data_IF_998245439697
#
_entry.id   IF_998245439697
#
_cell.length_a   1.000
_cell.length_b   1.000
_cell.length_c   1.000
_cell.angle_alpha   90.00
_cell.angle_beta   90.00
_cell.angle_gamma   90.00
#
_symmetry.space_group_name_H-M   'P 1'
#
loop_
_entity.id
_entity.type
_entity.pdbx_description
1 polymer ?
#
# COMPACT_ATOMS: atom_id res chain seq x y z
N UNK A 1 0.56 -6.11 37.18
CA UNK A 1 2.06 -5.27 36.39
C UNK A 1 0.94 -5.09 35.14
N UNK A 2 0.46 -3.90 34.54
CA UNK A 2 -0.03 -3.66 33.29
C UNK A 2 1.19 -2.56 32.91
N UNK A 3 2.07 -3.49 31.54
CA UNK A 3 2.34 -3.06 30.62
C UNK A 3 1.58 -2.47 29.34
N UNK A 4 1.25 -0.51 29.41
CA UNK A 4 1.18 -0.28 28.35
C UNK A 4 2.33 -0.51 26.99
N UNK A 5 1.90 -1.70 26.57
CA UNK A 5 2.25 -1.74 24.75
C UNK A 5 1.73 -1.04 23.57
N UNK A 6 2.57 0.67 23.90
CA UNK A 6 2.63 1.34 22.62
C UNK A 6 3.19 0.96 21.80
N UNK A 7 2.12 -0.16 20.64
CA UNK A 7 3.13 -0.21 19.52
C UNK A 7 3.36 0.59 18.61
N UNK A 8 3.66 1.62 18.79
CA UNK A 8 4.24 2.96 17.41
C UNK A 8 4.71 2.35 16.34
N UNK A 9 3.61 2.27 15.52
CA UNK A 9 3.90 1.95 13.64
C UNK A 9 4.81 3.09 13.33
N UNK A 10 5.74 3.08 13.57
CA UNK A 10 6.49 3.96 12.61
C UNK A 10 7.38 2.73 12.03
N UNK A 11 7.09 2.59 10.63
CA UNK A 11 7.85 2.19 9.84
C UNK A 11 9.06 3.17 8.92
N UNK A 12 9.66 3.45 9.53
CA UNK A 12 10.93 4.36 9.24
C UNK A 12 11.62 3.36 8.30
N UNK A 13 11.91 3.40 6.98
CA UNK A 13 12.56 2.82 5.94
C UNK A 13 13.57 3.87 5.83
N UNK A 14 14.48 3.54 6.42
CA UNK A 14 16.16 4.02 6.42
C UNK A 14 16.87 3.53 5.07
N UNK A 15 16.74 4.47 4.07
CA UNK A 15 17.30 3.61 2.87
C UNK A 15 19.30 4.19 3.36
N UNK A 16 20.10 3.44 3.02
CA UNK A 16 21.36 3.10 3.33
C UNK A 16 21.89 3.60 1.91
N UNK A 17 22.05 5.24 1.81
CA UNK A 17 22.95 5.41 1.02
C UNK A 17 24.43 5.19 0.99
N UNK A 18 24.42 4.04 0.02
CA UNK A 18 26.43 3.52 -0.37
C UNK A 18 26.59 4.13 -1.22
N UNK A 19 27.52 5.59 -1.28
CA UNK A 19 28.29 6.04 -2.08
C UNK A 19 29.30 5.18 -2.63
N UNK A 20 28.92 4.81 -3.69
CA UNK A 20 30.64 4.40 -4.72
C UNK A 20 31.01 5.12 -5.77
N UNK A 21 32.01 5.60 -5.72
CA UNK A 21 33.04 6.31 -6.73
C UNK A 21 32.96 5.66 -7.99
N UNK A 22 32.56 6.52 -9.14
CA UNK A 22 32.38 6.13 -10.20
C UNK A 22 34.09 6.55 -10.81
N UNK A 23 34.29 5.47 -11.54
CA UNK A 23 35.66 5.80 -12.86
C UNK A 23 35.43 6.26 -13.71
N UNK A 24 36.18 7.41 -14.15
CA UNK A 24 36.18 8.17 -15.33
C UNK A 24 36.40 7.28 -16.10
N UNK A 25 35.54 7.05 -17.14
CA UNK A 25 35.75 6.29 -18.70
C UNK A 25 36.46 7.35 -19.94
N UNK A 26 37.95 6.67 -20.10
CA UNK A 26 39.02 6.83 -21.25
C UNK A 26 38.05 6.64 -22.68
N UNK A 27 38.57 7.95 -23.38
CA UNK A 27 37.61 8.06 -24.64
C UNK A 27 38.48 6.97 -25.77
N UNK A 28 37.88 6.64 -25.95
CA UNK A 28 38.01 5.47 -27.47
C UNK A 28 37.81 6.36 -28.67
N UNK A 29 38.25 5.82 -29.86
CA UNK A 29 38.98 5.86 -30.97
C UNK A 29 37.45 6.05 -32.10
N UNK A 30 37.23 7.26 -32.55
CA UNK A 30 36.11 7.73 -33.51
C UNK A 30 36.15 6.84 -34.54
N UNK A 31 35.09 5.81 -34.84
CA UNK A 31 34.43 4.98 -35.74
C UNK A 31 34.08 6.01 -36.99
N UNK A 32 35.12 6.00 -38.16
CA UNK A 32 34.34 6.48 -39.77
C UNK A 32 33.04 6.21 -39.83
N UNK A 33 31.81 7.09 -40.12
CA UNK A 33 30.96 6.61 -40.50
C UNK A 33 30.55 6.07 -41.73
N UNK A 34 29.97 5.02 -42.26
CA UNK A 34 30.08 4.59 -43.77
C UNK A 34 27.94 5.18 -44.10
N UNK A 35 27.81 5.69 -45.09
CA UNK A 35 26.18 6.27 -45.00
C UNK A 35 25.37 5.21 -45.07
N UNK A 36 24.42 5.26 -44.22
CA UNK A 36 23.12 4.48 -43.47
C UNK A 36 22.63 4.45 -44.57
N UNK A 37 21.47 3.59 -45.04
CA UNK A 37 20.26 3.45 -45.89
C UNK A 37 18.76 4.09 -45.45
N UNK A 38 18.45 4.82 -45.92
CA UNK A 38 17.44 5.45 -46.00
C UNK A 38 15.88 4.66 -44.87
N UNK A 39 15.34 5.64 -43.77
CA UNK A 39 14.74 4.91 -43.04
C UNK A 39 13.45 4.36 -43.83
N UNK A 40 12.74 3.34 -44.12
CA UNK A 40 11.57 3.15 -43.89
C UNK A 40 10.22 3.70 -43.14
N UNK A 41 9.61 4.94 -43.55
CA UNK A 41 8.85 4.91 -42.23
C UNK A 41 7.66 4.10 -41.77
N UNK A 42 8.31 4.07 -40.15
CA UNK A 42 7.11 3.15 -39.14
C UNK A 42 6.27 4.00 -39.54
N UNK A 43 5.29 3.08 -39.37
CA UNK A 43 3.57 3.86 -39.21
C UNK A 43 3.95 4.34 -37.99
N UNK A 44 3.39 5.34 -37.15
CA UNK A 44 2.88 5.86 -36.27
C UNK A 44 1.63 5.36 -35.44
N UNK A 45 1.96 4.36 -34.15
CA UNK A 45 0.93 3.99 -33.41
C UNK A 45 -0.09 4.70 -33.65
N UNK A 46 -1.50 4.67 -33.29
CA UNK A 46 -2.40 5.43 -32.93
C UNK A 46 -2.66 5.65 -31.10
N UNK A 47 -2.49 6.59 -30.51
CA UNK A 47 -2.80 6.69 -29.07
C UNK A 47 -4.02 6.14 -28.53
N UNK A 48 -4.05 4.54 -28.03
CA UNK A 48 -4.77 3.83 -27.68
C UNK A 48 -5.49 4.67 -26.66
N UNK A 49 -6.68 5.60 -26.64
CA UNK A 49 -6.73 5.76 -25.81
C UNK A 49 -7.46 4.81 -24.49
N UNK A 50 -7.18 5.68 -23.57
CA UNK A 50 -7.30 4.54 -22.11
C UNK A 50 -8.34 4.32 -21.94
N UNK A 51 -8.56 2.77 -21.93
CA UNK A 51 -10.33 2.33 -22.32
C UNK A 51 -10.65 2.33 -20.44
N UNK A 52 -11.80 3.01 -20.82
CA UNK A 52 -11.78 3.63 -18.57
C UNK A 52 -12.61 1.88 -18.46
N UNK A 53 -12.13 1.63 -17.19
CA UNK A 53 -12.08 0.49 -16.62
C UNK A 53 -13.18 0.08 -15.98
N UNK A 54 -13.67 -1.04 -16.16
CA UNK A 54 -15.64 -1.14 -16.49
C UNK A 54 -15.46 -1.84 -14.79
N UNK A 55 -16.96 -0.39 -14.70
CA UNK A 55 -17.45 -0.01 -13.79
C UNK A 55 -17.40 -1.48 -12.86
N UNK A 56 -17.10 -1.52 -11.71
CA UNK A 56 -17.45 -3.03 -11.08
C UNK A 56 -18.83 -2.78 -10.12
N UNK A 57 -19.98 -3.60 -10.54
CA UNK A 57 -20.81 -3.38 -9.47
C UNK A 57 -21.17 -4.15 -8.31
N UNK A 58 -21.53 -2.64 -7.50
CA UNK A 58 -21.46 -2.82 -6.54
C UNK A 58 -19.78 -1.66 -5.48
N UNK A 59 -19.61 -1.80 -6.34
CA UNK A 59 -17.97 -0.47 -5.72
C UNK A 59 -18.03 0.71 -6.27
N UNK A 60 -17.29 1.25 -5.72
CA UNK A 60 -16.98 3.14 -5.66
C UNK A 60 -15.99 2.93 -6.12
N UNK A 61 -15.42 4.23 -6.97
CA UNK A 61 -14.17 4.85 -7.28
C UNK A 61 -13.94 5.70 -6.23
N UNK A 62 -12.15 5.90 -6.28
CA UNK A 62 -11.91 6.41 -4.74
C UNK A 62 -10.85 7.28 -5.37
N UNK A 63 -10.70 8.12 -5.07
CA UNK A 63 -9.54 8.94 -6.38
C UNK A 63 -8.68 9.88 -4.92
N UNK A 64 -7.69 10.22 -4.81
CA UNK A 64 -6.73 10.60 -4.13
C UNK A 64 -5.72 12.15 -5.23
N UNK A 65 -4.91 12.68 -5.10
CA UNK A 65 -4.56 13.39 -6.11
C UNK A 65 -3.45 12.67 -7.11
N UNK A 66 -3.01 11.62 -6.44
CA UNK A 66 -1.78 10.97 -6.97
C UNK A 66 -2.34 9.44 -7.62
N UNK A 67 -3.85 8.85 -7.08
CA UNK A 67 -4.06 7.92 -6.80
C UNK A 67 -5.65 7.82 -7.24
N UNK A 68 -5.78 5.98 -8.15
CA UNK A 68 -7.51 6.04 -7.86
C UNK A 68 -7.60 4.51 -7.36
N UNK A 69 -8.62 3.72 -6.87
CA UNK A 69 -8.67 2.31 -6.42
C UNK A 69 -10.76 2.08 -6.35
N UNK A 70 -10.52 1.07 -6.31
CA UNK A 70 -12.35 0.70 -6.02
C UNK A 70 -12.20 0.12 -4.77
N UNK A 71 -13.23 0.14 -3.93
CA UNK A 71 -13.53 -0.22 -2.99
C UNK A 71 -15.42 -0.84 -3.03
N UNK A 72 -15.82 -1.33 -2.31
CA UNK A 72 -17.53 -1.96 -1.72
C UNK A 72 -17.83 -0.65 -1.56
N UNK A 73 -19.04 -0.17 -1.74
CA UNK A 73 -19.73 0.60 -1.75
C UNK A 73 -20.15 0.75 -0.54
N UNK A 74 -19.99 -0.27 0.55
CA UNK A 74 -20.63 -0.19 1.78
C UNK A 74 -18.91 0.15 2.77
N UNK A 75 -17.75 0.48 2.24
CA UNK A 75 -16.57 1.08 2.73
C UNK A 75 -16.74 2.46 2.57
N UNK A 76 -16.74 3.11 3.70
CA UNK A 76 -16.07 4.58 4.43
C UNK A 76 -15.02 4.87 4.40
N UNK A 77 -14.92 5.80 3.37
CA UNK A 77 -13.63 6.41 3.16
C UNK A 77 -13.28 7.79 3.57
N UNK A 78 -11.72 8.12 4.34
CA UNK A 78 -11.36 9.19 4.66
C UNK A 78 -10.23 9.29 3.29
N UNK A 79 -10.18 10.71 3.54
CA UNK A 79 -8.84 11.54 2.70
C UNK A 79 -8.36 12.17 3.76
N UNK A 80 -6.92 12.17 3.91
CA UNK A 80 -5.97 12.92 5.26
C UNK A 80 -5.90 14.28 4.59
N UNK A 81 -6.16 15.06 3.08
CA UNK A 81 -5.57 15.83 3.09
C UNK A 81 -6.76 17.37 2.98
N UNK A 82 -8.20 17.36 3.68
CA UNK A 82 -8.44 18.33 3.95
C UNK A 82 -8.59 18.66 5.17
N UNK A 83 -8.45 20.35 5.52
CA UNK A 83 -8.44 20.76 6.76
C UNK A 83 -9.59 20.09 8.01
N UNK A 84 -9.43 19.60 8.96
CA UNK A 84 -9.82 18.83 10.10
C UNK A 84 -9.62 17.11 9.80
N UNK A 85 -8.75 17.17 9.14
CA UNK A 85 -8.27 15.53 9.79
C UNK A 85 -8.84 14.89 10.86
N UNK A 86 -7.89 16.09 12.33
CA UNK A 86 -8.25 15.57 13.37
C UNK A 86 -10.21 15.80 13.81
N UNK A 87 -10.71 16.54 13.34
CA UNK A 87 -12.12 16.94 13.55
C UNK A 87 -13.01 15.91 12.91
N UNK A 88 -12.82 15.41 11.29
CA UNK A 88 -13.22 14.31 10.70
C UNK A 88 -13.04 12.46 11.83
N UNK A 89 -11.33 12.22 12.27
CA UNK A 89 -11.12 11.40 13.06
C UNK A 89 -11.35 11.10 14.42
N UNK A 90 -12.12 12.29 15.12
CA UNK A 90 -12.83 12.86 16.13
C UNK A 90 -14.04 12.52 16.02
N UNK A 91 -15.06 12.92 14.88
CA UNK A 91 -16.17 12.62 14.47
C UNK A 91 -16.37 10.52 14.07
N UNK A 92 -15.24 10.36 13.85
CA UNK A 92 -15.18 8.52 13.10
C UNK A 92 -15.17 7.75 14.42
N UNK A 93 -14.44 8.51 15.47
CA UNK A 93 -14.28 7.70 16.58
C UNK A 93 -15.54 7.92 17.81
N UNK A 94 -16.44 9.02 17.43
CA UNK A 94 -17.58 9.32 18.19
C UNK A 94 -18.67 8.40 17.26
N UNK A 95 -18.92 8.22 16.02
CA UNK A 95 -19.43 7.13 15.62
C UNK A 95 -19.53 5.66 15.53
N UNK A 96 -17.96 5.32 15.71
CA UNK A 96 -17.30 4.03 15.60
C UNK A 96 -16.22 4.31 16.90
N UNK A 97 -16.36 4.20 17.90
CA UNK A 97 -15.61 4.17 19.20
C UNK A 97 -14.39 3.44 18.87
N UNK A 98 -14.64 2.00 18.35
CA UNK A 98 -13.59 1.20 17.86
C UNK A 98 -12.45 1.22 17.54
N UNK A 99 -12.32 2.35 16.42
CA UNK A 99 -11.28 2.99 15.60
C UNK A 99 -10.52 3.57 16.22
N UNK A 100 -10.54 4.16 17.57
CA UNK A 100 -9.80 4.78 18.61
C UNK A 100 -9.01 4.08 19.42
N UNK A 101 -9.04 2.83 18.93
CA UNK A 101 -7.90 1.84 19.13
C UNK A 101 -6.91 1.02 18.86
N UNK A 102 -7.68 1.51 17.83
CA UNK A 102 -6.82 0.74 16.29
C UNK A 102 -5.74 1.27 15.92
N UNK A 103 -5.96 3.26 15.58
CA UNK A 103 -5.58 4.28 14.96
C UNK A 103 -4.63 4.74 16.02
N UNK A 104 -4.58 4.32 17.06
CA UNK A 104 -3.77 4.92 18.38
C UNK A 104 -3.57 6.31 18.62
N UNK A 105 -2.75 7.10 17.61
CA UNK A 105 -2.74 8.55 17.93
C UNK A 105 -3.52 9.04 16.34
N UNK A 106 -3.58 10.57 16.18
CA UNK A 106 -3.77 11.18 14.65
C UNK A 106 -2.79 11.27 14.04
N UNK A 107 -1.49 10.67 14.72
CA UNK A 107 -0.16 11.21 14.46
C UNK A 107 0.16 9.72 13.40
N UNK A 108 -0.50 8.46 14.15
CA UNK A 108 -0.32 7.24 12.57
C UNK A 108 -1.35 7.56 11.42
N UNK A 109 -2.09 8.41 11.39
CA UNK A 109 -2.92 8.79 10.00
C UNK A 109 -2.33 9.69 9.03
N UNK A 110 -1.04 10.65 9.36
CA UNK A 110 -0.25 11.41 8.60
C UNK A 110 0.27 10.74 7.55
N UNK A 111 1.42 9.55 7.99
CA UNK A 111 1.83 9.58 6.75
C UNK A 111 0.89 8.56 5.70
N UNK A 112 -0.40 8.30 5.74
CA UNK A 112 -1.17 7.81 4.90
C UNK A 112 -1.89 8.94 3.91
N UNK A 113 -1.86 8.48 2.63
CA UNK A 113 -2.45 9.35 2.14
C UNK A 113 -4.15 8.96 1.25
N UNK A 114 -4.37 8.08 2.26
CA UNK A 114 -5.78 7.33 2.15
C UNK A 114 -6.28 6.93 3.52
N UNK A 115 -7.39 6.73 4.07
CA UNK A 115 -7.84 5.61 4.55
C UNK A 115 -9.46 5.49 4.31
N UNK A 116 -9.35 4.04 4.50
CA UNK A 116 -10.79 3.65 4.61
C UNK A 116 -11.57 2.63 5.31
N UNK A 117 -12.34 2.19 5.68
CA UNK A 117 -12.96 1.32 6.42
C UNK A 117 -14.41 0.34 6.21
N UNK A 118 -14.26 -0.78 6.16
CA UNK A 118 -15.45 -1.86 6.11
C UNK A 118 -16.64 -1.68 6.97
N UNK A 119 -17.98 -2.19 6.63
CA UNK A 119 -18.94 -2.44 7.63
C UNK A 119 -18.33 -2.61 9.22
N UNK A 120 -18.75 -2.19 9.62
CA UNK A 120 -18.60 -2.66 11.43
C UNK A 120 -19.85 -2.92 12.34
N UNK A 121 -20.65 -4.28 12.92
CA UNK A 121 -21.05 -4.32 13.27
C UNK A 121 -20.86 -3.87 15.06
N UNK A 122 -22.22 -3.80 15.79
CA UNK A 122 -21.88 -3.10 16.95
C UNK A 122 -21.16 -4.02 18.41
N UNK A 123 -21.45 -5.27 17.82
CA UNK A 123 -20.73 -6.50 18.09
C UNK A 123 -19.19 -6.50 18.08
N UNK A 124 -18.73 -6.21 16.82
CA UNK A 124 -17.24 -6.34 16.18
C UNK A 124 -15.84 -6.01 17.12
N UNK A 125 -15.22 -6.28 17.20
CA UNK A 125 -13.89 -6.07 17.92
C UNK A 125 -12.98 -5.16 17.36
N UNK A 126 -12.74 -5.12 16.19
CA UNK A 126 -12.64 -4.86 14.78
C UNK A 126 -13.06 -4.27 13.73
N UNK A 127 -12.48 -3.33 13.26
CA UNK A 127 -13.42 -2.76 12.05
C UNK A 127 -12.28 -3.21 10.77
N UNK A 128 -12.62 -3.72 9.72
CA UNK A 128 -12.01 -4.32 8.72
C UNK A 128 -11.72 -2.91 7.95
N UNK A 129 -9.81 -2.24 8.00
CA UNK A 129 -9.79 -1.13 7.21
C UNK A 129 -8.59 -1.51 6.12
N UNK A 130 -8.36 -0.27 5.25
CA UNK A 130 -7.54 0.12 4.31
C UNK A 130 -6.65 1.89 4.61
N UNK A 131 -5.39 1.24 4.47
CA UNK A 131 -4.27 2.56 4.74
C UNK A 131 -3.37 2.47 3.30
N UNK A 132 -3.57 3.71 2.69
CA UNK A 132 -2.73 3.82 1.92
C UNK A 132 -1.65 4.58 1.47
N UNK A 133 -0.16 4.27 2.04
CA UNK A 133 1.10 4.94 2.09
C UNK A 133 1.89 5.55 0.57
N UNK A 134 2.41 6.23 0.86
CA UNK A 134 3.63 6.69 -0.23
C UNK A 134 5.05 6.57 0.19
N UNK A 135 5.90 5.69 -0.30
CA UNK A 135 7.40 6.30 0.06
C UNK A 135 8.16 6.57 -0.85
N UNK A 136 8.71 7.53 -0.91
CA UNK A 136 9.51 8.13 -2.26
C UNK A 136 11.26 7.17 -2.47
N UNK A 137 11.34 6.68 -3.83
CA UNK A 137 12.24 5.77 -3.71
C UNK A 137 13.61 6.99 -4.03
N UNK A 138 13.64 7.89 -4.19
CA UNK A 138 14.49 9.28 -4.30
C UNK A 138 15.03 8.91 -6.44
N UNK A 139 14.37 8.72 -7.13
CA UNK A 139 14.51 8.77 -8.50
C UNK A 139 15.41 7.36 -8.89
N UNK A 140 15.15 6.47 -8.11
CA UNK A 140 16.31 5.09 -8.38
C UNK A 140 15.16 3.89 -8.98
N UNK A 141 15.78 3.10 -9.59
CA UNK A 141 15.09 2.64 -10.83
C UNK A 141 13.80 1.43 -9.21
N UNK A 142 13.25 1.01 -10.02
CA UNK A 142 11.74 -0.03 -8.93
C UNK A 142 13.06 -1.05 -8.61
N UNK A 143 12.76 -1.03 -7.68
CA UNK A 143 13.51 -2.23 -6.72
C UNK A 143 13.51 -3.96 -7.11
N UNK A 144 14.06 -4.54 -6.81
CA UNK A 144 13.45 -5.93 -7.07
C UNK A 144 12.87 -6.35 -6.01
N UNK A 145 11.57 -6.27 -6.17
CA UNK A 145 10.50 -6.77 -4.84
C UNK A 145 11.15 -8.03 -3.87
N UNK A 146 11.75 -9.11 -4.12
CA UNK A 146 12.43 -10.23 -3.68
C UNK A 146 13.07 -9.24 -2.56
N UNK A 147 14.51 -8.32 -3.08
CA UNK A 147 15.18 -8.24 -2.24
C UNK A 147 14.74 -6.80 -1.52
N UNK A 148 13.60 -6.01 -1.60
CA UNK A 148 12.66 -5.21 -0.79
C UNK A 148 11.87 -6.06 0.17
N UNK A 149 11.80 -7.32 -0.17
CA UNK A 149 10.26 -7.49 0.59
C UNK A 149 11.77 -8.30 2.09
N UNK A 150 12.28 -9.05 1.86
CA UNK A 150 12.96 -9.78 2.53
C UNK A 150 13.18 -8.96 3.85
N UNK A 151 13.37 -7.73 3.94
CA UNK A 151 13.99 -6.84 5.44
C UNK A 151 12.63 -6.65 6.21
N UNK A 152 11.44 -6.42 5.33
CA UNK A 152 10.02 -6.00 5.51
C UNK A 152 9.12 -7.57 6.73
N UNK A 153 9.62 -8.62 6.28
CA UNK A 153 9.53 -9.70 6.69
C UNK A 153 10.15 -10.00 7.94
N UNK A 154 12.05 -9.88 8.12
CA UNK A 154 12.41 -9.58 9.09
C UNK A 154 11.75 -9.11 9.89
N UNK A 155 11.50 -7.56 10.29
CA UNK A 155 10.92 -6.45 10.92
C UNK A 155 9.89 -7.14 11.58
N UNK A 156 8.62 -7.63 10.75
CA UNK A 156 7.44 -8.57 10.86
C UNK A 156 8.42 -9.60 12.13
N UNK A 157 8.87 -10.52 11.63
CA UNK A 157 8.94 -11.30 12.48
C UNK A 157 9.74 -11.01 14.24
N UNK A 158 10.23 -9.88 14.03
CA UNK A 158 11.21 -9.05 15.41
C UNK A 158 9.83 -9.08 16.33
N UNK A 159 8.85 -8.02 15.30
CA UNK A 159 7.71 -7.54 15.88
C UNK A 159 6.62 -8.75 16.33
N UNK A 160 6.96 -9.82 16.59
CA UNK A 160 6.39 -11.04 16.97
C UNK A 160 4.71 -11.47 15.89
N UNK A 161 4.82 -10.46 14.47
CA UNK A 161 3.69 -11.00 13.64
C UNK A 161 4.18 -13.03 13.28
N UNK A 162 2.92 -13.11 12.68
CA UNK A 162 3.12 -15.09 12.53
C UNK A 162 2.12 -14.81 11.17
N UNK A 163 2.41 -16.10 10.68
CA UNK A 163 1.89 -16.50 9.44
C UNK A 163 1.95 -15.98 8.67
N UNK A 164 3.34 -15.55 8.79
CA UNK A 164 3.88 -14.61 7.30
C UNK A 164 3.98 -15.03 5.93
N UNK A 165 3.49 -15.03 4.56
CA UNK A 165 3.71 -15.54 3.94
C UNK A 165 3.68 -14.33 2.35
N UNK A 166 4.84 -14.52 1.51
CA UNK A 166 4.90 -13.28 0.58
C UNK A 166 5.21 -14.04 -1.13
N UNK A 167 4.56 -12.86 -1.47
CA UNK A 167 4.50 -13.29 -2.84
C UNK A 167 4.84 -11.97 -3.67
N UNK A 168 5.94 -12.30 -4.77
CA UNK A 168 6.81 -10.87 -4.78
C UNK A 168 7.14 -10.76 -6.58
N UNK A 169 6.38 -11.78 -7.19
CA UNK A 169 6.62 -11.86 -8.40
C UNK A 169 4.90 -11.32 -9.27
N UNK A 170 4.58 -10.79 -8.78
CA UNK A 170 2.82 -9.55 -8.94
C UNK A 170 3.15 -8.47 -9.66
N UNK A 171 2.24 -8.49 -10.44
CA UNK A 171 2.00 -7.22 -11.22
C UNK A 171 0.82 -6.49 -10.62
N UNK A 172 0.48 -5.14 -10.76
CA UNK A 172 -0.85 -4.34 -10.36
C UNK A 172 -0.24 -2.95 -11.00
N UNK A 173 -1.53 -2.92 -12.18
CA UNK A 173 -1.51 -1.57 -13.06
C UNK A 173 0.05 -1.34 -14.09
N UNK A 174 0.89 -2.54 -14.50
CA UNK A 174 2.03 -2.95 -15.29
C UNK A 174 3.22 -2.57 -14.05
N UNK A 175 2.79 -1.86 -13.23
CA UNK A 175 4.14 -2.25 -12.06
C UNK A 175 4.32 -3.40 -11.34
N UNK A 176 5.65 -3.60 -11.03
CA UNK A 176 6.29 -4.44 -10.18
C UNK A 176 5.61 -4.27 -8.91
N UNK A 177 4.58 -5.84 -8.41
CA UNK A 177 4.54 -5.43 -6.94
C UNK A 177 4.69 -6.76 -6.37
N UNK A 178 4.34 -6.59 -4.91
CA UNK A 178 4.46 -7.36 -3.93
C UNK A 178 3.48 -8.00 -3.35
N UNK A 179 3.37 -8.76 -2.11
CA UNK A 179 1.54 -9.04 -1.76
C UNK A 179 2.67 -9.52 -0.45
N UNK A 180 2.25 -8.97 0.72
CA UNK A 180 2.78 -9.93 1.87
C UNK A 180 1.38 -10.34 3.10
N UNK A 181 1.51 -11.02 3.12
CA UNK A 181 -0.02 -12.20 4.66
C UNK A 181 0.77 -11.86 5.77
N UNK A 182 0.01 -11.67 6.53
CA UNK A 182 0.60 -11.95 8.21
C UNK A 182 -0.45 -11.90 8.88
N UNK A 183 -0.24 -12.28 10.44
CA UNK A 183 -1.33 -11.86 11.61
C UNK A 183 -0.72 -11.41 12.93
N UNK A 184 -1.51 -11.01 13.27
CA UNK A 184 -0.73 -10.40 15.06
C UNK A 184 -1.86 -10.38 15.74
N UNK A 185 -1.19 -11.25 17.00
CA UNK A 185 -2.39 -10.72 17.68
C UNK A 185 -2.95 -9.46 18.53
N UNK A 186 -4.30 -9.21 18.74
CA UNK A 186 -5.17 -8.55 19.05
C UNK A 186 -5.91 -8.69 20.23
N UNK A 187 -5.92 -7.41 20.90
CA UNK A 187 -6.71 -7.57 22.45
C UNK A 187 -7.81 -6.71 22.02
N UNK A 188 -9.23 -7.63 21.97
CA UNK A 188 -10.30 -6.49 22.30
C UNK A 188 -10.76 -5.48 23.69
N UNK A 189 -11.62 -4.85 23.49
CA UNK A 189 -11.53 -3.63 24.73
C UNK A 189 -12.16 -4.53 25.65
N UNK A 190 -13.17 -5.82 25.50
CA UNK A 190 -14.01 -6.80 26.43
C UNK A 190 -12.56 -7.33 27.18
N UNK A 191 -10.95 -7.54 26.49
CA UNK A 191 -10.17 -8.02 26.72
C UNK A 191 -9.88 -9.31 26.12
N UNK A 192 -11.04 -9.93 24.90
CA UNK A 192 -10.85 -11.21 24.26
C UNK A 192 -9.66 -10.66 23.52
N UNK A 193 -9.05 -11.98 23.25
CA UNK A 193 -7.99 -12.17 22.41
C UNK A 193 -8.32 -12.52 21.36
N UNK A 194 -7.81 -12.40 20.04
CA UNK A 194 -7.86 -12.55 18.68
C UNK A 194 -6.82 -12.45 17.73
N UNK A 195 -7.12 -12.59 16.69
CA UNK A 195 -5.69 -12.33 15.78
C UNK A 195 -6.54 -11.53 14.83
N UNK A 196 -5.41 -10.58 14.11
CA UNK A 196 -5.51 -9.85 12.97
C UNK A 196 -5.17 -10.25 11.58
N UNK A 197 -5.11 -10.21 10.67
CA UNK A 197 -4.82 -10.50 9.67
C UNK A 197 -4.30 -9.68 8.49
N UNK A 198 -3.17 -9.08 8.48
CA UNK A 198 -3.27 -8.47 7.50
C UNK A 198 -2.75 -8.93 6.38
N UNK A 199 -2.68 -7.70 5.10
CA UNK A 199 -2.68 -7.62 3.89
C UNK A 199 -1.90 -6.74 2.94
N UNK A 200 -0.79 -6.58 2.93
CA UNK A 200 -0.15 -5.42 2.20
C UNK A 200 0.09 -5.61 0.89
N UNK A 201 -0.30 -4.80 -0.16
CA UNK A 201 0.33 -5.12 -1.61
C UNK A 201 1.29 -3.13 -1.62
N UNK A 202 2.37 -4.01 -1.89
CA UNK A 202 3.75 -3.47 -2.54
C UNK A 202 3.78 -2.75 -3.73
N UNK A 203 3.59 -1.63 -4.27
CA UNK A 203 3.48 -1.61 -6.03
C UNK A 203 4.64 -0.28 -6.40
N UNK A 204 5.73 -1.06 -6.83
CA UNK A 204 7.05 -0.31 -7.11
C UNK A 204 6.96 0.78 -8.79
N UNK A 205 7.29 1.91 -8.47
CA UNK A 205 7.31 2.60 -9.78
C UNK A 205 8.68 3.17 -9.60
N UNK A 206 9.47 4.00 -10.58
CA UNK A 206 10.89 4.49 -10.96
C UNK A 206 10.92 5.62 -9.63
N UNK A 207 9.68 6.13 -9.01
CA UNK A 207 9.79 7.30 -8.30
C UNK A 207 9.44 6.98 -6.88
N UNK A 208 8.54 5.76 -6.56
CA UNK A 208 7.72 5.91 -5.22
C UNK A 208 7.40 4.29 -5.38
N UNK A 209 7.06 4.34 -3.63
CA UNK A 209 6.49 2.60 -3.15
C UNK A 209 5.39 3.10 -2.50
N UNK A 210 4.16 2.64 -3.42
CA UNK A 210 2.91 2.62 -2.76
C UNK A 210 2.45 1.22 -1.79
N UNK A 211 2.16 1.78 -1.00
CA UNK A 211 1.91 0.72 0.24
C UNK A 211 0.46 0.36 0.68
N UNK A 212 -0.41 -0.63 -0.15
CA UNK A 212 -1.93 -0.62 0.08
C UNK A 212 -1.44 -1.42 1.40
N UNK A 213 -1.96 -1.38 2.52
CA UNK A 213 -2.38 -2.44 3.68
C UNK A 213 -3.87 -2.29 4.38
N UNK A 214 -4.19 -3.78 4.44
CA UNK A 214 -5.68 -3.97 4.51
C UNK A 214 -5.25 -4.79 5.92
N UNK A 215 -5.93 -4.83 7.06
CA UNK A 215 -6.57 -5.59 8.37
C UNK A 215 -7.52 -6.05 8.39
N UNK A 216 -8.18 -7.16 8.87
CA UNK A 216 -9.44 -7.91 8.70
C UNK A 216 -9.49 -8.39 10.41
N UNK A 217 -9.98 -8.29 10.81
CA UNK A 217 -10.69 -8.68 12.13
C UNK A 217 -10.49 -10.04 12.48
N UNK A 218 -10.99 -10.91 13.86
CA UNK A 218 -10.94 -12.19 13.87
C UNK A 218 -12.12 -12.27 13.55
N UNK A 219 -13.24 -11.84 13.24
CA UNK A 219 -14.72 -12.15 12.55
C UNK A 219 -15.43 -11.80 11.20
N UNK A 220 -14.17 -11.15 10.55
CA UNK A 220 -13.73 -11.02 9.51
C UNK A 220 -14.50 -12.04 8.20
N UNK A 221 -15.05 -11.66 7.31
CA UNK A 221 -15.92 -12.51 6.10
C UNK A 221 -15.11 -13.38 5.93
N UNK A 222 -14.96 -15.00 5.43
CA UNK A 222 -13.73 -15.81 4.91
C UNK A 222 -13.34 -15.08 3.71
N UNK A 223 -14.39 -14.56 2.97
CA UNK A 223 -14.41 -13.79 1.45
C UNK A 223 -13.30 -12.34 1.62
N UNK A 224 -12.93 -11.93 2.65
CA UNK A 224 -12.31 -10.93 2.70
C UNK A 224 -11.29 -10.28 1.89
N UNK A 225 -10.32 -11.46 2.29
CA UNK A 225 -9.25 -11.65 1.34
C UNK A 225 -9.01 -11.59 0.23
N UNK A 226 -10.10 -11.83 -0.98
CA UNK A 226 -10.19 -11.74 -1.84
C UNK A 226 -10.89 -10.60 -2.48
N UNK A 227 -11.90 -10.06 -1.30
CA UNK A 227 -12.01 -9.03 -1.44
C UNK A 227 -10.90 -7.55 -1.49
N UNK A 228 -9.60 -7.97 -0.78
CA UNK A 228 -8.84 -6.86 -0.66
C UNK A 228 -7.89 -7.20 -1.76
N UNK A 229 -7.55 -8.74 -2.20
CA UNK A 229 -7.13 -8.80 -3.13
C UNK A 229 -7.49 -8.19 -4.76
N UNK A 230 -9.03 -8.18 -4.78
CA UNK A 230 -10.09 -7.88 -6.20
C UNK A 230 -9.78 -6.04 -5.97
N UNK A 231 -9.87 -5.16 -4.88
CA UNK A 231 -9.53 -3.74 -4.21
C UNK A 231 -8.19 -3.36 -5.03
N UNK A 232 -7.09 -4.50 -4.54
CA UNK A 232 -5.69 -3.63 -4.89
C UNK A 232 -5.45 -4.43 -6.27
N UNK A 233 -6.09 -4.87 -6.79
CA UNK A 233 -6.33 -4.81 -8.60
C UNK A 233 -6.57 -3.73 -9.08
N UNK A 234 -7.54 -2.93 -8.66
CA UNK A 234 -8.32 -1.83 -9.58
C UNK A 234 -7.17 -0.97 -8.86
N UNK A 235 -5.84 -0.94 -8.04
CA UNK A 235 -5.28 0.27 -7.89
C UNK A 235 -4.16 0.86 -8.89
N UNK A 236 -4.69 2.02 -9.38
CA UNK A 236 -3.70 3.09 -10.45
C UNK A 236 -3.15 3.97 -9.79
N UNK A 237 -1.80 4.37 -10.12
CA UNK A 237 -1.23 5.76 -9.55
C UNK A 237 -1.15 7.04 -10.71
N UNK A 238 -1.51 7.78 -10.76
CA UNK A 238 -1.90 8.96 -11.82
C UNK A 238 -0.99 10.28 -11.44
#
# INVERSE_FOLDING_TARGET
MTGRWRIIFLLSVAVLAGCRARPTPTPAPTPSRTPAASPTAVAMATPVRPTASPRLAGWTEHRGADFALWLPESWTALEPGADGLTARFAGLQAQNPLLAGILGSADALHDAVFWAFGPTTPDAAFADNLNIRRASLGGQPAPDMAALIQPIIEQYRQLAFADIAAQTDLVIAGHAAAHITYSFPFTGRDGASGQITGHQYLVATDADLWILSYAAGPAADPGAAALFAQSAQTFVMR
#
